data_IF_202207844398
#
_entry.id   IF_202207844398
#
_cell.length_a   1.000
_cell.length_b   1.000
_cell.length_c   1.000
_cell.angle_alpha   90.00
_cell.angle_beta   90.00
_cell.angle_gamma   90.00
#
_symmetry.space_group_name_H-M   'P 1'
#
loop_
_entity.id
_entity.type
_entity.pdbx_description
1 polymer ?
#
# COMPACT_ATOMS: atom_id res chain seq x y z
N UNK A 1 -3.70 -0.02 -4.14
CA UNK A 1 -4.06 -1.19 -4.59
C UNK A 1 -2.95 -1.02 -5.81
N UNK A 2 -2.78 -2.39 -6.80
CA UNK A 2 -1.89 -2.53 -7.69
C UNK A 2 -2.72 -3.44 -8.78
N UNK A 3 -2.56 -3.14 -9.99
CA UNK A 3 -3.48 -3.17 -11.21
C UNK A 3 -3.97 -2.48 -11.46
N UNK A 4 -4.43 -0.96 -11.15
CA UNK A 4 -5.91 -0.36 -11.63
C UNK A 4 -5.14 1.14 -12.38
N UNK A 5 -5.22 1.61 -13.28
CA UNK A 5 -6.86 1.15 -13.71
C UNK A 5 -6.53 -0.24 -14.74
N UNK A 6 -5.36 0.32 -15.69
CA UNK A 6 -4.83 -1.53 -16.66
C UNK A 6 -4.44 -2.40 -15.69
N UNK A 7 -5.28 -3.67 -16.00
CA UNK A 7 -4.77 -4.55 -15.09
C UNK A 7 -3.19 -5.19 -15.54
N UNK A 8 -2.29 -5.96 -14.03
CA UNK A 8 -0.94 -6.03 -14.22
C UNK A 8 -0.69 -7.53 -13.77
N UNK A 9 0.19 -7.95 -14.96
CA UNK A 9 0.32 -10.10 -14.75
C UNK A 9 0.92 -9.84 -12.81
N UNK A 10 1.89 -8.81 -12.91
CA UNK A 10 3.29 -8.80 -11.78
C UNK A 10 2.00 -7.93 -10.14
N UNK A 11 1.10 -7.62 -10.49
CA UNK A 11 0.54 -6.67 -9.53
C UNK A 11 0.42 -7.19 -8.01
N UNK A 12 0.22 -8.80 -7.79
CA UNK A 12 0.70 -9.30 -6.50
C UNK A 12 2.46 -8.92 -6.05
N UNK A 13 3.50 -9.09 -7.14
CA UNK A 13 4.78 -8.74 -6.78
C UNK A 13 4.73 -7.42 -6.27
N UNK A 14 4.39 -6.41 -7.30
CA UNK A 14 4.68 -5.02 -6.81
C UNK A 14 4.23 -4.40 -5.83
N UNK A 15 3.17 -5.45 -5.13
CA UNK A 15 1.96 -5.04 -4.18
C UNK A 15 2.94 -5.47 -2.75
N UNK A 16 3.54 -6.91 -2.65
CA UNK A 16 4.62 -7.01 -1.49
C UNK A 16 5.73 -6.64 -1.52
N UNK A 17 6.38 -5.91 -2.91
CA UNK A 17 7.59 -5.07 -2.55
C UNK A 17 7.18 -3.89 -2.23
N UNK A 18 6.51 -2.94 -2.51
CA UNK A 18 5.77 -1.74 -2.09
C UNK A 18 5.87 -2.16 -0.25
N UNK A 19 4.93 -3.47 0.12
CA UNK A 19 4.86 -3.45 1.70
C UNK A 19 6.13 -3.59 2.27
N UNK A 20 7.35 -4.10 1.80
CA UNK A 20 8.82 -4.05 2.12
C UNK A 20 9.28 -3.16 2.63
N UNK A 21 9.42 -1.83 0.70
CA UNK A 21 9.57 -0.31 1.19
C UNK A 21 8.83 0.23 2.63
N UNK A 22 7.27 -0.08 2.61
CA UNK A 22 7.06 0.57 3.70
C UNK A 22 7.27 0.40 5.29
N UNK A 23 8.18 -1.13 5.19
CA UNK A 23 8.35 -1.42 6.20
C UNK A 23 10.42 -0.69 6.99
N UNK A 24 11.44 -0.75 5.58
CA UNK A 24 11.77 0.20 6.04
C UNK A 24 11.93 1.70 5.94
N UNK A 25 10.84 1.96 5.35
CA UNK A 25 10.49 3.40 5.50
C UNK A 25 10.02 3.68 7.33
N UNK A 26 9.28 2.71 7.36
CA UNK A 26 8.68 3.41 9.23
C UNK A 26 10.21 3.13 10.34
N UNK A 27 11.11 2.33 9.50
CA UNK A 27 12.40 2.13 10.74
C UNK A 27 13.35 3.41 9.98
N UNK A 28 13.40 3.85 9.16
CA UNK A 28 13.55 5.22 8.80
C UNK A 28 13.28 6.37 9.60
N UNK A 29 11.79 6.50 9.53
CA UNK A 29 11.06 7.23 10.21
C UNK A 29 10.82 7.20 12.15
N UNK A 30 11.26 6.04 12.52
CA UNK A 30 11.70 5.90 13.98
C UNK A 30 12.98 6.49 14.02
N UNK A 31 13.88 6.18 13.44
CA UNK A 31 15.36 6.88 13.52
C UNK A 31 15.03 8.35 13.68
N UNK A 32 14.62 9.09 12.69
CA UNK A 32 14.64 10.33 12.45
C UNK A 32 13.59 11.14 13.60
N UNK A 33 12.79 10.88 14.29
CA UNK A 33 11.89 11.36 14.54
C UNK A 33 12.27 10.89 16.45
N UNK A 34 12.99 9.84 16.69
CA UNK A 34 13.13 9.39 17.75
C UNK A 34 11.81 8.69 18.72
N UNK A 35 10.91 8.59 17.84
CA UNK A 35 9.42 7.74 18.28
C UNK A 35 9.94 6.45 18.02
N UNK A 36 9.14 5.64 19.11
CA UNK A 36 9.47 4.31 18.66
C UNK A 36 7.70 3.65 18.35
N UNK A 37 7.33 4.78 16.88
CA UNK A 37 6.43 3.88 16.26
C UNK A 37 6.64 2.59 15.37
N UNK A 38 5.73 2.05 14.96
CA UNK A 38 6.30 0.56 14.42
C UNK A 38 4.72 0.23 13.20
N UNK A 39 4.71 -0.01 12.24
CA UNK A 39 3.58 -0.50 11.14
C UNK A 39 3.21 -2.08 10.53
N UNK A 40 2.13 -2.37 10.46
CA UNK A 40 1.70 -3.69 9.96
C UNK A 40 0.78 -3.05 8.65
N UNK A 41 1.72 -4.31 7.83
CA UNK A 41 1.36 -4.18 5.76
C UNK A 41 0.25 -5.35 5.84
N UNK A 42 -0.96 -5.45 5.56
CA UNK A 42 -1.67 -6.33 4.88
C UNK A 42 -1.92 -6.59 3.71
N UNK A 43 -1.79 -7.64 3.08
CA UNK A 43 -2.11 -7.69 1.78
C UNK A 43 -3.20 -8.54 1.37
N UNK A 44 -4.05 -8.06 0.43
CA UNK A 44 -5.00 -9.21 -0.33
C UNK A 44 -5.15 -8.91 -1.44
N UNK A 45 -5.44 -9.96 -2.54
CA UNK A 45 -5.76 -9.99 -3.88
C UNK A 45 -6.92 -10.52 -4.46
N UNK A 46 -7.96 -10.08 -4.76
CA UNK A 46 -9.09 -9.90 -5.20
C UNK A 46 -9.68 -9.40 -6.39
N UNK A 47 -10.55 -9.56 -5.95
CA UNK A 47 -11.86 -8.81 -7.46
C UNK A 47 -12.45 -7.37 -6.81
N UNK A 48 -12.21 -6.22 -7.12
CA UNK A 48 -12.83 -4.84 -6.74
C UNK A 48 -13.64 -4.24 -7.27
N UNK A 49 -14.29 -3.36 -7.10
CA UNK A 49 -15.63 -2.80 -7.53
C UNK A 49 -14.91 -1.12 -7.26
N UNK A 50 -14.50 0.09 -8.26
CA UNK A 50 -14.19 1.00 -8.21
C UNK A 50 -15.08 1.84 -8.81
N UNK A 51 -15.30 3.53 -8.35
CA UNK A 51 -15.65 4.51 -8.49
C UNK A 51 -16.29 5.46 -7.88
N UNK A 52 -16.36 6.16 -8.44
CA UNK A 52 -16.72 7.63 -7.40
C UNK A 52 -18.63 7.50 -7.16
N UNK A 53 -18.70 7.47 -5.55
CA UNK A 53 -20.27 7.90 -5.41
C UNK A 53 -20.29 9.08 -4.85
N UNK A 54 -21.07 10.12 -5.41
CA UNK A 54 -21.58 11.58 -5.25
C UNK A 54 -21.52 12.31 -6.10
N UNK A 55 -22.15 13.55 -6.20
CA UNK A 55 -21.91 14.38 -7.45
C UNK A 55 -21.61 15.66 -6.25
N UNK A 56 -21.25 15.60 -5.15
CA UNK A 56 -20.80 16.60 -4.27
C UNK A 56 -20.39 16.03 -3.20
N UNK A 57 -19.00 16.56 -2.52
CA UNK A 57 -18.44 16.40 -1.25
C UNK A 57 -18.82 16.17 0.25
#
# INVERSE_FOLDING_TARGET
VSGLPEARADHAHCCVEMGVDMIEAISLVREVTGVNVNMRVGIHSGRVHCGVPGLRK
#
